data_IF_340946770632
#
_entry.id   IF_340946770632
#
_cell.length_a   1.000
_cell.length_b   1.000
_cell.length_c   1.000
_cell.angle_alpha   90.00
_cell.angle_beta   90.00
_cell.angle_gamma   90.00
#
_symmetry.space_group_name_H-M   'P 1'
#
loop_
_entity.id
_entity.type
_entity.pdbx_description
1 polymer ?
#
# COMPACT_ATOMS: atom_id res chain seq x y z
N UNK A 1 28.11 44.66 49.83
CA UNK A 1 27.14 45.38 49.52
C UNK A 1 27.55 45.69 47.46
N UNK A 2 26.88 44.79 46.44
CA UNK A 2 26.96 45.15 45.46
C UNK A 2 25.86 44.32 45.04
N UNK A 3 24.70 44.57 44.81
CA UNK A 3 23.57 44.07 44.04
C UNK A 3 24.00 44.06 42.33
N UNK A 4 23.00 43.42 41.76
CA UNK A 4 22.70 43.28 40.33
C UNK A 4 21.49 42.08 40.09
N UNK A 5 20.56 42.27 39.72
CA UNK A 5 19.21 41.42 39.65
C UNK A 5 19.58 40.66 37.95
N UNK A 6 19.13 39.49 37.77
CA UNK A 6 18.19 39.52 36.79
C UNK A 6 17.96 38.21 36.69
N UNK A 7 17.15 37.37 35.92
CA UNK A 7 16.24 36.54 34.83
C UNK A 7 16.43 35.31 34.80
N UNK A 8 15.87 34.56 35.21
CA UNK A 8 15.25 33.13 34.71
C UNK A 8 16.01 32.39 33.51
N UNK A 9 16.08 30.83 33.80
CA UNK A 9 15.15 30.33 32.40
C UNK A 9 14.52 28.83 33.25
N UNK A 10 13.52 29.22 33.31
CA UNK A 10 12.74 27.26 33.52
C UNK A 10 12.90 26.64 32.72
N UNK A 11 13.32 25.24 33.32
CA UNK A 11 13.49 24.21 32.27
C UNK A 11 11.95 23.90 32.55
N UNK A 12 11.62 23.83 32.29
CA UNK A 12 10.33 23.30 31.86
C UNK A 12 10.79 21.48 30.85
N UNK A 13 11.15 20.86 31.99
CA UNK A 13 10.97 19.40 31.51
C UNK A 13 9.85 18.28 30.61
N UNK A 14 9.66 18.79 29.83
CA UNK A 14 9.07 18.48 29.18
C UNK A 14 8.37 16.52 29.23
N UNK A 15 7.97 16.05 30.07
CA UNK A 15 7.98 14.94 30.51
C UNK A 15 7.21 14.21 29.24
N UNK A 16 8.15 13.38 28.60
CA UNK A 16 7.90 12.53 27.55
C UNK A 16 7.31 11.24 28.12
N UNK A 17 5.56 11.21 27.97
CA UNK A 17 4.61 10.47 28.30
C UNK A 17 5.06 9.47 27.53
N UNK A 18 5.02 8.26 28.12
CA UNK A 18 5.53 6.93 27.52
C UNK A 18 4.28 6.56 26.60
N UNK A 19 4.00 7.12 25.47
CA UNK A 19 3.13 6.34 24.75
C UNK A 19 3.40 4.87 24.83
N UNK A 20 2.59 4.07 25.31
CA UNK A 20 2.61 2.88 24.91
C UNK A 20 1.71 2.29 23.43
N UNK A 21 2.73 2.43 22.33
CA UNK A 21 2.05 1.82 21.36
C UNK A 21 1.90 0.11 20.96
N UNK A 22 0.21 0.39 21.31
CA UNK A 22 -0.43 -0.99 21.69
C UNK A 22 -0.56 -1.18 19.47
N UNK A 23 -0.14 -2.15 19.83
CA UNK A 23 0.13 -2.86 18.19
C UNK A 23 -1.33 -3.72 17.60
N UNK A 24 -2.61 -3.50 17.28
CA UNK A 24 -3.65 -3.84 17.36
C UNK A 24 -3.48 -5.20 15.93
N UNK A 25 -3.43 -6.28 16.64
CA UNK A 25 -3.39 -7.59 15.69
C UNK A 25 -4.75 -7.35 15.30
N UNK A 26 -4.11 -8.25 14.27
CA UNK A 26 -5.18 -8.78 13.09
C UNK A 26 -6.28 -9.73 13.82
N UNK A 27 -7.23 -9.67 13.91
CA UNK A 27 -8.71 -10.45 14.03
C UNK A 27 -8.05 -11.98 13.56
N UNK A 28 -7.63 -13.21 14.44
CA UNK A 28 -7.89 -14.08 14.23
C UNK A 28 -8.93 -14.98 13.81
N UNK A 29 -9.02 -15.94 13.14
CA UNK A 29 -10.19 -16.75 12.12
C UNK A 29 -11.98 -16.76 13.04
N UNK A 30 -11.75 -17.38 14.14
CA UNK A 30 -12.46 -17.09 15.29
C UNK A 30 -12.93 -16.30 15.74
N UNK A 31 -12.62 -14.94 16.04
CA UNK A 31 -13.03 -13.38 16.38
C UNK A 31 -13.62 -12.72 15.00
N UNK A 32 -12.73 -12.78 14.20
CA UNK A 32 -13.12 -12.39 12.65
C UNK A 32 -14.75 -12.79 12.24
N UNK A 33 -14.68 -14.63 12.36
CA UNK A 33 -16.56 -14.91 11.76
C UNK A 33 -17.24 -14.56 12.96
N UNK A 34 -16.60 -14.17 14.61
CA UNK A 34 -17.66 -13.83 15.69
C UNK A 34 -18.23 -12.55 15.27
N UNK A 35 -16.77 -11.61 14.81
CA UNK A 35 -17.45 -9.69 14.46
C UNK A 35 -17.90 -10.04 13.12
N UNK A 36 -17.91 -10.89 11.97
CA UNK A 36 -19.04 -10.78 10.58
C UNK A 36 -20.56 -11.41 10.97
N UNK A 37 -20.72 -12.05 11.54
CA UNK A 37 -21.89 -12.78 12.36
C UNK A 37 -23.06 -12.21 13.22
N UNK A 38 -22.01 -11.65 13.83
CA UNK A 38 -22.87 -10.52 14.97
C UNK A 38 -23.26 -8.85 13.82
N UNK A 39 -22.44 -8.72 12.86
CA UNK A 39 -23.06 -7.51 12.29
C UNK A 39 -23.90 -7.77 10.92
N UNK A 40 -23.71 -9.31 10.23
CA UNK A 40 -25.27 -10.01 9.42
C UNK A 40 -26.03 -10.35 10.16
N UNK A 41 -26.13 -11.30 11.07
CA UNK A 41 -27.12 -11.90 11.29
C UNK A 41 -27.68 -11.29 12.75
N UNK A 42 -26.42 -10.71 13.71
CA UNK A 42 -26.96 -10.12 15.06
C UNK A 42 -26.67 -11.59 15.72
N UNK A 43 -25.71 -12.58 15.61
CA UNK A 43 -25.55 -13.84 16.33
C UNK A 43 -23.95 -14.02 16.41
N UNK A 44 -23.93 -14.84 17.09
CA UNK A 44 -22.64 -15.20 17.70
C UNK A 44 -21.85 -16.26 16.31
N UNK A 45 -22.49 -16.59 15.61
CA UNK A 45 -22.26 -17.52 14.61
C UNK A 45 -23.11 -16.96 13.16
N UNK A 46 -22.69 -18.13 11.97
CA UNK A 46 -23.19 -17.70 10.44
C UNK A 46 -24.34 -18.68 10.91
N UNK A 47 -25.40 -18.24 10.48
CA UNK A 47 -26.59 -19.44 10.07
C UNK A 47 -26.40 -20.41 8.95
N UNK A 48 -27.25 -21.29 9.23
CA UNK A 48 -27.12 -22.45 8.45
C UNK A 48 -27.26 -22.54 7.06
N UNK A 49 -26.04 -23.00 6.24
CA UNK A 49 -25.49 -22.49 4.93
C UNK A 49 -24.43 -21.14 4.82
N UNK A 50 -24.54 -20.34 5.71
CA UNK A 50 -23.43 -19.52 5.14
C UNK A 50 -22.10 -19.69 5.73
N UNK A 51 -21.54 -20.72 6.13
CA UNK A 51 -20.55 -21.33 6.57
C UNK A 51 -19.26 -20.69 5.27
N UNK A 52 -19.23 -21.20 4.62
CA UNK A 52 -18.21 -21.22 3.58
C UNK A 52 -18.64 -19.76 2.94
N UNK A 53 -19.14 -18.70 2.49
CA UNK A 53 -19.01 -17.71 2.47
C UNK A 53 -18.68 -16.79 3.40
N UNK A 54 -19.62 -17.06 5.07
CA UNK A 54 -18.61 -16.05 5.88
C UNK A 54 -17.03 -16.53 5.92
N UNK A 55 -16.74 -17.78 5.88
CA UNK A 55 -15.15 -17.92 5.57
C UNK A 55 -14.10 -17.37 4.18
N UNK A 56 -14.90 -17.48 3.07
CA UNK A 56 -14.51 -16.56 1.89
C UNK A 56 -14.62 -14.68 1.91
N UNK A 57 -15.37 -14.57 2.97
CA UNK A 57 -15.43 -12.93 3.30
C UNK A 57 -14.22 -12.31 4.20
N UNK A 58 -13.95 -13.56 5.48
CA UNK A 58 -12.77 -13.27 6.51
C UNK A 58 -11.25 -13.77 5.37
N UNK A 59 -11.54 -14.09 4.76
CA UNK A 59 -10.32 -14.56 4.03
C UNK A 59 -9.77 -13.31 3.02
N UNK A 60 -10.91 -12.56 2.49
CA UNK A 60 -10.52 -11.56 1.96
C UNK A 60 -10.35 -10.65 2.56
N UNK A 61 -10.85 -9.99 3.94
CA UNK A 61 -10.66 -9.05 4.93
C UNK A 61 -8.79 -9.65 5.86
N UNK A 62 -8.76 -10.70 6.02
CA UNK A 62 -7.20 -10.89 6.40
C UNK A 62 -7.51 -10.62 7.44
N UNK A 63 -8.79 -10.63 8.89
CA UNK A 63 -8.47 -10.21 10.38
C UNK A 63 -8.80 -8.54 10.00
N UNK A 64 -8.55 -7.56 8.96
CA UNK A 64 -8.87 -6.52 9.39
C UNK A 64 -10.49 -5.83 9.89
N UNK A 65 -10.57 -5.67 11.11
CA UNK A 65 -11.82 -5.44 11.21
C UNK A 65 -12.70 -4.57 10.99
N UNK A 66 -12.16 -3.55 9.99
CA UNK A 66 -12.82 -1.98 9.39
C UNK A 66 -13.07 -2.88 8.80
N UNK A 67 -13.03 -3.71 7.66
CA UNK A 67 -13.09 -4.68 6.54
C UNK A 67 -14.21 -5.63 6.61
N UNK A 68 -13.94 -6.19 7.73
CA UNK A 68 -15.22 -7.14 8.27
C UNK A 68 -16.64 -6.42 8.04
N UNK A 69 -16.25 -5.36 9.06
CA UNK A 69 -17.42 -4.60 9.25
C UNK A 69 -18.23 -3.69 8.21
N UNK A 70 -17.64 -3.01 6.92
CA UNK A 70 -18.16 -2.31 6.12
C UNK A 70 -18.35 -3.50 5.25
N UNK A 71 -18.01 -4.72 5.06
CA UNK A 71 -18.65 -6.00 4.20
C UNK A 71 -20.12 -6.53 4.64
N UNK A 72 -20.03 -6.55 5.71
CA UNK A 72 -21.05 -6.79 6.84
C UNK A 72 -22.48 -6.11 6.59
N UNK A 73 -21.78 -4.88 6.60
CA UNK A 73 -23.00 -4.20 6.74
C UNK A 73 -23.61 -3.78 5.20
N UNK A 74 -22.86 -4.36 3.92
CA UNK A 74 -23.66 -4.42 2.79
C UNK A 74 -25.17 -5.14 2.75
N UNK A 75 -25.97 -4.53 2.19
CA UNK A 75 -27.79 -4.53 2.27
C UNK A 75 -27.31 -5.58 0.97
N UNK A 76 -26.68 -5.95 0.01
CA UNK A 76 -26.44 -7.08 -1.01
C UNK A 76 -26.04 -8.48 -0.45
N UNK A 77 -25.87 -8.06 1.05
CA UNK A 77 -25.31 -9.49 1.53
C UNK A 77 -26.88 -10.51 2.24
N UNK A 78 -28.08 -9.98 1.15
CA UNK A 78 -28.91 -11.05 1.71
C UNK A 78 -29.18 -12.38 0.89
N UNK A 79 -28.57 -12.74 0.21
CA UNK A 79 -28.61 -13.29 -1.23
C UNK A 79 -27.30 -14.23 -1.00
N UNK A 80 -26.69 -15.82 -0.81
CA UNK A 80 -25.62 -15.93 -1.25
C UNK A 80 -24.66 -15.65 -2.78
N UNK A 81 -25.88 -15.78 -3.89
CA UNK A 81 -25.28 -15.48 -5.12
C UNK A 81 -25.03 -14.04 -5.07
N UNK A 82 -25.71 -13.07 -4.83
CA UNK A 82 -24.89 -12.03 -4.73
C UNK A 82 -23.81 -11.44 -3.80
N UNK A 83 -23.56 -11.78 -2.70
CA UNK A 83 -22.84 -12.15 -2.15
C UNK A 83 -20.92 -12.44 -2.94
N UNK A 84 -21.45 -13.53 -3.61
CA UNK A 84 -20.16 -14.39 -4.35
C UNK A 84 -19.94 -13.53 -5.30
N UNK A 85 -21.16 -13.08 -5.83
CA UNK A 85 -20.51 -11.81 -7.04
C UNK A 85 -20.07 -10.67 -6.54
N UNK A 86 -20.28 -10.04 -5.43
CA UNK A 86 -19.69 -9.20 -4.74
C UNK A 86 -18.53 -9.50 -4.51
N UNK A 87 -18.34 -10.57 -3.68
CA UNK A 87 -16.50 -11.04 -3.35
C UNK A 87 -15.48 -11.15 -4.97
N UNK A 88 -16.71 -11.99 -5.64
CA UNK A 88 -16.14 -11.94 -6.99
C UNK A 88 -15.72 -10.18 -7.95
N UNK A 89 -16.44 -9.37 -7.66
CA UNK A 89 -16.18 -8.28 -7.88
C UNK A 89 -14.77 -7.00 -6.99
N UNK A 90 -15.08 -7.48 -5.71
CA UNK A 90 -13.80 -6.84 -4.54
C UNK A 90 -12.98 -7.50 -4.92
N UNK A 91 -12.56 -8.65 -5.18
CA UNK A 91 -10.59 -9.09 -5.82
C UNK A 91 -10.73 -8.09 -7.20
N UNK A 92 -11.69 -7.41 -8.15
CA UNK A 92 -10.76 -6.89 -9.33
C UNK A 92 -11.13 -5.52 -9.12
N UNK A 93 -12.13 -5.04 -7.80
CA UNK A 93 -12.79 -3.26 -8.25
C UNK A 93 -12.71 -3.27 -6.31
N UNK A 94 -11.61 -2.80 -5.96
CA UNK A 94 -11.39 -2.15 -4.20
C UNK A 94 -12.65 -1.70 -4.29
N UNK A 95 -13.27 -2.09 -2.67
CA UNK A 95 -14.31 -1.63 -1.90
C UNK A 95 -14.38 0.06 -1.98
N UNK A 96 -14.88 0.76 -2.61
CA UNK A 96 -14.57 2.20 -2.86
C UNK A 96 -14.71 2.60 -0.70
N UNK A 97 -15.93 2.13 -0.10
CA UNK A 97 -15.52 2.67 1.23
C UNK A 97 -14.42 2.22 1.80
N UNK A 98 -13.55 0.90 2.26
CA UNK A 98 -12.93 0.30 2.35
C UNK A 98 -11.50 1.25 1.65
N UNK A 99 -11.16 1.83 0.23
CA UNK A 99 -10.67 2.60 -0.46
C UNK A 99 -10.77 3.58 0.43
N UNK A 100 -11.44 4.28 0.61
CA UNK A 100 -11.60 5.63 0.77
C UNK A 100 -10.92 5.98 2.43
N UNK A 101 -11.41 5.02 3.41
CA UNK A 101 -10.74 5.07 4.64
C UNK A 101 -9.47 4.96 4.74
N UNK A 102 -8.61 3.85 4.01
CA UNK A 102 -7.34 3.42 3.64
C UNK A 102 -6.51 4.98 3.66
N UNK A 103 -7.29 5.46 2.22
CA UNK A 103 -6.27 6.53 1.45
C UNK A 103 -6.16 7.37 2.65
N UNK A 104 -7.25 7.83 3.35
CA UNK A 104 -6.92 8.76 4.66
C UNK A 104 -5.11 9.31 5.08
N UNK A 105 -4.52 7.68 5.61
CA UNK A 105 -3.20 7.17 6.00
C UNK A 105 -2.55 7.62 5.01
N UNK A 106 -2.62 7.76 3.57
CA UNK A 106 -1.85 7.60 2.02
C UNK A 106 -1.95 8.89 2.32
N UNK A 107 -3.16 9.61 2.28
CA UNK A 107 -2.76 11.44 1.61
C UNK A 107 -2.02 12.12 2.87
N UNK A 108 -1.71 11.54 3.94
CA UNK A 108 -1.04 12.39 4.53
C UNK A 108 0.38 11.93 4.75
N UNK A 109 0.83 11.06 3.97
CA UNK A 109 2.11 11.14 3.50
C UNK A 109 2.50 11.88 2.30
N UNK A 110 3.79 12.77 2.67
CA UNK A 110 4.81 13.63 1.83
C UNK A 110 4.93 12.61 0.31
N UNK A 111 5.44 13.44 -0.50
CA UNK A 111 5.57 13.13 -2.03
C UNK A 111 6.31 11.95 -2.30
N UNK A 112 7.62 11.81 -1.15
CA UNK A 112 8.63 11.26 -1.16
C UNK A 112 8.20 9.36 -0.66
N UNK A 113 7.39 9.88 0.62
CA UNK A 113 6.96 8.65 1.10
C UNK A 113 5.71 7.96 0.43
N UNK A 114 4.83 8.73 -0.52
CA UNK A 114 3.75 8.05 -1.52
C UNK A 114 4.22 7.60 -2.54
N UNK A 115 5.78 7.90 -2.47
CA UNK A 115 6.25 7.29 -4.12
C UNK A 115 7.03 6.27 -3.35
N UNK A 116 7.62 5.75 -2.17
CA UNK A 116 7.77 4.59 -1.84
C UNK A 116 7.02 3.44 -1.41
N UNK A 117 5.62 4.13 -0.93
CA UNK A 117 4.46 3.34 -0.24
C UNK A 117 4.04 2.99 -1.60
N UNK A 118 3.58 3.30 -2.59
CA UNK A 118 3.30 2.76 -4.01
C UNK A 118 4.61 1.63 -4.52
N UNK A 119 5.64 2.60 -4.72
CA UNK A 119 6.60 1.32 -5.16
C UNK A 119 6.96 -0.05 -4.29
N UNK A 120 6.58 -0.08 -3.16
CA UNK A 120 6.16 -0.98 -2.22
C UNK A 120 4.86 -2.27 -2.67
N UNK A 121 4.29 -0.96 -2.86
CA UNK A 121 2.65 -1.84 -3.15
C UNK A 121 2.69 -2.47 -4.62
N UNK A 122 3.26 -2.03 -5.34
CA UNK A 122 3.48 -2.13 -6.71
C UNK A 122 4.91 -3.45 -7.05
N UNK A 123 5.46 -3.15 -6.29
CA UNK A 123 6.55 -4.05 -6.94
C UNK A 123 7.47 -4.68 -5.54
N UNK A 124 7.43 -4.01 -4.20
CA UNK A 124 8.85 -4.43 -3.73
C UNK A 124 8.01 -5.31 -2.02
N UNK A 125 6.91 -5.54 -2.09
CA UNK A 125 6.39 -6.16 -1.32
C UNK A 125 6.77 -7.85 -1.27
N UNK A 126 7.32 -8.00 0.31
CA UNK A 126 7.96 -9.57 0.50
C UNK A 126 9.75 -9.38 0.39
N UNK A 127 9.80 -8.36 -0.26
CA UNK A 127 11.32 -8.05 -0.72
C UNK A 127 12.36 -7.57 0.79
N UNK A 128 13.39 -8.18 0.70
CA UNK A 128 14.54 -7.46 1.87
C UNK A 128 14.45 -6.83 1.88
N UNK A 129 14.31 -5.92 3.40
CA UNK A 129 13.73 -4.60 4.07
C UNK A 129 15.88 -3.70 3.29
N UNK A 130 16.99 -4.40 3.27
CA UNK A 130 18.24 -3.79 2.88
C UNK A 130 17.98 -3.63 1.36
N UNK A 131 17.61 -4.34 0.74
CA UNK A 131 17.20 -4.09 -0.64
C UNK A 131 16.76 -3.36 -1.19
N UNK A 132 15.55 -2.73 -0.19
CA UNK A 132 14.05 -2.30 -0.55
C UNK A 132 15.13 -0.87 -0.46
N UNK A 133 15.55 -0.65 0.99
CA UNK A 133 16.45 0.21 0.86
C UNK A 133 17.10 0.93 -0.04
N UNK A 134 18.29 -0.06 -0.52
CA UNK A 134 19.23 0.24 -1.76
C UNK A 134 18.68 0.89 -2.83
N UNK A 135 17.39 -0.23 -3.14
CA UNK A 135 16.82 0.64 -4.34
C UNK A 135 15.90 1.98 -4.09
N UNK A 136 15.25 2.42 -3.39
CA UNK A 136 14.82 3.53 -3.25
C UNK A 136 15.78 4.71 -3.27
N UNK A 137 17.33 4.01 -2.56
CA UNK A 137 17.81 5.31 -2.08
C UNK A 137 18.88 5.82 -3.69
N UNK A 138 18.54 4.68 -4.08
CA UNK A 138 19.54 5.14 -5.48
C UNK A 138 17.67 5.75 -6.22
N UNK A 139 17.46 5.60 -5.86
CA UNK A 139 15.81 6.92 -6.59
C UNK A 139 15.80 8.45 -5.52
N UNK A 140 16.76 8.26 -4.83
CA UNK A 140 17.02 9.55 -4.03
C UNK A 140 16.22 9.87 -3.28
N UNK A 141 14.90 8.83 -2.56
CA UNK A 141 13.72 9.07 -2.13
C UNK A 141 14.19 8.95 -0.35
N UNK A 142 15.35 9.33 0.12
CA UNK A 142 15.56 9.37 1.24
C UNK A 142 15.07 7.64 2.29
N UNK A 143 15.43 6.87 1.66
CA UNK A 143 14.66 5.26 1.92
C UNK A 143 14.39 5.31 3.24
N UNK A 144 15.29 5.39 3.99
CA UNK A 144 15.44 5.11 5.69
C UNK A 144 14.48 6.02 6.41
N UNK A 145 14.32 7.47 6.05
CA UNK A 145 13.02 7.90 6.67
C UNK A 145 11.92 7.46 6.48
N UNK A 146 11.86 7.47 4.89
CA UNK A 146 10.46 6.99 4.66
C UNK A 146 9.76 5.36 5.01
N UNK A 147 10.51 4.66 5.00
CA UNK A 147 10.50 3.08 5.80
C UNK A 147 9.74 3.39 7.12
N UNK A 148 11.02 4.35 7.77
CA UNK A 148 10.43 4.25 9.16
C UNK A 148 8.91 5.27 9.48
N UNK A 149 8.68 6.08 8.66
CA UNK A 149 7.28 6.89 8.35
C UNK A 149 6.10 5.88 8.21
N UNK A 150 6.65 5.03 7.22
CA UNK A 150 5.54 4.01 6.69
C UNK A 150 5.11 2.94 7.83
N UNK A 151 6.60 2.86 8.86
CA UNK A 151 5.95 1.89 9.88
C UNK A 151 5.57 2.37 11.01
N UNK A 152 5.61 3.78 11.08
CA UNK A 152 5.27 4.30 12.81
C UNK A 152 3.77 4.61 12.14
N UNK A 153 3.53 4.59 11.13
CA UNK A 153 2.04 4.86 10.26
C UNK A 153 1.20 2.86 10.26
N UNK A 154 1.64 2.36 10.19
CA UNK A 154 1.53 1.02 10.21
C UNK A 154 0.95 0.80 8.76
N UNK A 155 1.86 1.30 7.90
CA UNK A 155 1.45 1.08 6.43
C UNK A 155 2.21 0.25 5.83
N UNK A 156 2.97 -0.61 6.43
CA UNK A 156 3.97 -1.67 5.97
C UNK A 156 4.34 -2.25 7.97
N UNK A 157 4.80 -3.61 7.62
CA UNK A 157 5.33 -4.35 8.69
C UNK A 157 6.46 -4.77 8.05
N UNK A 158 7.23 -5.53 9.34
CA UNK A 158 8.09 -5.89 8.99
C UNK A 158 8.62 -7.49 9.55
N UNK A 159 8.45 -8.43 8.28
CA UNK A 159 8.03 -9.67 8.93
C UNK A 159 9.74 -10.14 8.82
N UNK A 160 10.08 -11.06 9.93
CA UNK A 160 11.13 -12.02 10.08
C UNK A 160 11.04 -13.27 9.58
N UNK A 161 11.89 -13.90 9.05
CA UNK A 161 11.77 -14.86 7.93
C UNK A 161 13.33 -15.26 8.43
N UNK A 162 13.19 -16.71 9.05
CA UNK A 162 14.31 -17.53 9.66
C UNK A 162 14.89 -18.14 8.66
N UNK A 163 15.53 -17.84 7.91
CA UNK A 163 16.70 -18.00 6.97
C UNK A 163 17.47 -19.08 7.74
N UNK A 164 18.50 -20.33 7.30
CA UNK A 164 19.43 -21.34 7.80
C UNK A 164 20.55 -20.36 8.40
N UNK A 165 21.19 -19.34 8.30
CA UNK A 165 21.78 -18.55 8.69
C UNK A 165 22.04 -17.10 8.48
N UNK A 166 20.12 -16.85 8.72
CA UNK A 166 20.35 -15.13 8.80
C UNK A 166 19.03 -14.82 9.09
N UNK A 167 19.38 -13.79 10.37
CA UNK A 167 17.55 -13.09 10.37
C UNK A 167 17.41 -12.31 9.35
N UNK A 168 16.36 -12.54 8.73
CA UNK A 168 16.17 -11.25 7.38
C UNK A 168 14.81 -10.72 7.84
N UNK A 169 15.01 -9.29 7.59
CA UNK A 169 13.76 -8.61 8.06
C UNK A 169 13.23 -8.60 5.69
N UNK A 170 11.73 -8.54 6.04
CA UNK A 170 11.25 -8.61 4.53
C UNK A 170 9.64 -7.28 5.07
N UNK A 171 9.95 -6.89 3.73
CA UNK A 171 8.65 -5.85 3.93
C UNK A 171 7.45 -6.30 3.62
N UNK A 172 6.29 -6.15 4.62
CA UNK A 172 5.16 -6.60 4.10
C UNK A 172 4.77 -5.18 4.29
N UNK A 173 3.25 -5.75 3.62
CA UNK A 173 2.34 -4.64 3.22
C UNK A 173 0.75 -5.69 3.26
N UNK A 174 -0.21 -4.94 4.46
CA UNK A 174 -1.59 -5.73 4.36
C UNK A 174 -2.21 -5.61 3.05
N UNK A 175 -3.00 -7.14 2.48
CA UNK A 175 -3.45 -6.54 1.59
C UNK A 175 -4.41 -5.70 0.62
N UNK A 176 -4.71 -5.36 1.90
CA UNK A 176 -6.09 -3.99 1.61
C UNK A 176 -4.82 -2.89 1.42
N UNK A 177 -3.92 -2.65 1.92
CA UNK A 177 -3.09 -1.43 1.80
C UNK A 177 -2.86 -1.62 0.18
N UNK A 178 -2.03 -2.91 0.01
CA UNK A 178 -1.37 -2.78 -1.54
C UNK A 178 -2.83 -2.98 -2.59
N UNK A 179 -3.75 -2.96 -2.21
CA UNK A 179 -4.68 -3.28 -3.26
C UNK A 179 -5.10 -1.52 -3.55
N UNK A 180 -4.99 -0.80 -2.32
CA UNK A 180 -5.76 0.31 -2.15
C UNK A 180 -4.03 1.02 -3.05
N UNK A 181 -3.16 1.00 -2.76
CA UNK A 181 -1.87 1.40 -3.56
C UNK A 181 -1.56 1.32 -5.09
N UNK A 182 -1.92 -0.37 -5.57
CA UNK A 182 -2.66 -0.27 -6.99
C UNK A 182 -3.27 0.22 -7.60
N UNK A 183 -4.53 0.52 -7.05
CA UNK A 183 -6.09 1.35 -6.93
C UNK A 183 -5.68 2.77 -7.40
N UNK A 184 -4.66 3.57 -6.81
CA UNK A 184 -4.40 4.80 -7.18
C UNK A 184 -3.43 4.74 -7.74
N UNK A 185 -2.86 3.58 -8.26
CA UNK A 185 -1.96 3.96 -9.44
C UNK A 185 -2.79 3.64 -11.22
N UNK A 186 -3.47 2.71 -10.84
CA UNK A 186 -4.59 2.06 -11.93
C UNK A 186 -5.80 3.59 -12.35
N UNK A 187 -5.64 4.45 -11.01
CA UNK A 187 -6.65 5.82 -11.39
C UNK A 187 -5.83 6.49 -11.99
N UNK A 188 -4.54 7.15 -12.07
CA UNK A 188 -3.96 7.91 -13.07
C UNK A 188 -3.66 7.87 -14.47
N UNK A 189 -4.45 6.65 -14.90
CA UNK A 189 -4.73 6.53 -16.58
C UNK A 189 -5.12 5.24 -16.70
N UNK A 190 -6.07 5.22 -17.56
CA UNK A 190 -6.98 3.98 -18.22
C UNK A 190 -5.89 3.11 -18.85
N UNK A 191 -4.96 3.62 -19.70
CA UNK A 191 -3.97 3.64 -20.45
C UNK A 191 -2.50 3.05 -19.78
N UNK A 192 -2.38 1.45 -19.09
CA UNK A 192 -1.28 1.37 -18.47
C UNK A 192 0.43 1.92 -18.70
N UNK A 193 0.68 2.23 -20.27
CA UNK A 193 1.98 2.69 -20.61
C UNK A 193 1.78 4.53 -19.83
N UNK A 194 0.65 4.96 -19.22
CA UNK A 194 0.70 6.21 -19.08
C UNK A 194 1.00 6.53 -17.49
N UNK A 195 0.83 4.91 -17.00
CA UNK A 195 0.66 5.14 -15.19
C UNK A 195 2.59 5.81 -14.71
N UNK A 196 2.39 5.54 -13.85
CA UNK A 196 3.76 6.17 -13.16
C UNK A 196 4.55 4.55 -12.63
N UNK A 197 3.88 3.46 -12.35
CA UNK A 197 4.29 2.28 -12.01
C UNK A 197 2.97 1.01 -13.07
N UNK A 198 3.80 0.38 -13.25
CA UNK A 198 3.38 -1.23 -14.07
C UNK A 198 3.26 -2.60 -12.60
N UNK A 199 2.43 -3.00 -12.50
CA UNK A 199 2.53 -4.45 -11.66
C UNK A 199 1.97 -5.28 -11.77
N UNK A 200 1.08 -6.00 -13.17
CA UNK A 200 0.75 -6.97 -13.76
C UNK A 200 1.80 -7.20 -15.08
N UNK A 201 2.29 -8.79 -15.07
CA UNK A 201 2.99 -9.05 -15.93
C UNK A 201 1.95 -9.04 -17.68
N UNK A 202 1.29 -8.97 -17.81
CA UNK A 202 0.52 -8.91 -18.48
C UNK A 202 0.58 -7.38 -19.28
N UNK A 203 0.37 -6.60 -18.68
CA UNK A 203 0.46 -5.06 -18.97
C UNK A 203 2.16 -4.59 -19.43
N UNK A 204 2.91 -5.14 -18.61
CA UNK A 204 4.61 -5.56 -18.74
C UNK A 204 4.84 -6.07 -20.10
N UNK A 205 4.41 -7.18 -20.27
CA UNK A 205 4.64 -8.12 -21.59
C UNK A 205 4.41 -7.49 -22.40
N UNK A 206 2.99 -6.94 -22.60
CA UNK A 206 2.62 -5.73 -23.88
C UNK A 206 3.09 -4.83 -24.17
N UNK A 207 3.36 -4.07 -23.16
CA UNK A 207 3.95 -2.76 -23.28
C UNK A 207 5.35 -2.93 -24.02
N UNK A 208 6.11 -3.96 -23.00
CA UNK A 208 7.75 -4.81 -24.12
C UNK A 208 7.84 -5.09 -25.84
N UNK A 209 6.62 -5.73 -25.73
CA UNK A 209 6.29 -6.33 -27.43
C UNK A 209 6.11 -5.02 -27.96
N UNK A 210 5.71 -4.13 -27.87
CA UNK A 210 4.84 -3.18 -28.33
C UNK A 210 6.21 -1.70 -28.78
N UNK A 211 7.13 -2.09 -28.10
CA UNK A 211 8.42 -0.95 -27.62
C UNK A 211 8.01 0.21 -27.21
N UNK A 212 6.47 0.31 -26.82
CA UNK A 212 5.94 1.50 -26.13
C UNK A 212 7.20 2.15 -25.04
N UNK A 213 7.61 1.34 -24.15
CA UNK A 213 8.54 1.72 -23.34
C UNK A 213 9.57 2.85 -22.96
N UNK A 214 10.02 2.62 -23.88
CA UNK A 214 11.68 3.45 -24.72
C UNK A 214 11.44 4.45 -25.15
N UNK A 215 9.92 5.22 -25.37
CA UNK A 215 9.57 6.18 -25.46
C UNK A 215 9.38 7.16 -23.95
N UNK A 216 8.88 6.76 -23.42
CA UNK A 216 9.29 7.24 -21.93
C UNK A 216 10.24 7.40 -20.95
N UNK A 217 10.92 6.47 -21.44
CA UNK A 217 11.96 6.50 -20.49
C UNK A 217 13.13 7.64 -20.47
N UNK A 218 12.97 7.75 -22.19
CA UNK A 218 14.03 8.97 -22.51
C UNK A 218 13.48 9.55 -23.95
N UNK A 219 13.42 11.01 -23.61
CA UNK A 219 11.98 11.64 -23.94
C UNK A 219 12.73 11.91 -25.07
N UNK A 220 14.05 11.77 -26.19
CA UNK A 220 14.51 11.95 -27.22
C UNK A 220 15.40 10.94 -27.85
N UNK A 221 14.60 9.53 -27.95
CA UNK A 221 15.28 8.50 -28.51
C UNK A 221 14.78 8.00 -29.60
N UNK A 222 14.19 8.77 -30.88
CA UNK A 222 13.53 8.05 -31.80
C UNK A 222 14.57 7.15 -32.46
N UNK A 223 13.17 5.90 -32.46
CA UNK A 223 13.50 4.63 -33.59
C UNK A 223 13.80 5.13 -34.88
N UNK A 224 14.91 4.77 -35.82
CA UNK A 224 14.90 5.35 -37.54
C UNK A 224 14.59 3.18 -37.94
N UNK A 225 13.81 3.55 -39.14
CA UNK A 225 13.60 2.08 -40.08
C UNK A 225 14.32 1.48 -39.62
N UNK A 226 15.75 1.39 -39.55
CA UNK A 226 16.54 0.74 -39.88
C UNK A 226 16.86 0.25 -37.79
N UNK A 227 16.04 0.42 -37.09
CA UNK A 227 16.39 -0.18 -35.57
C UNK A 227 17.57 0.27 -34.98
N UNK A 228 18.44 1.77 -35.31
CA UNK A 228 19.33 2.15 -34.59
C UNK A 228 18.64 3.41 -33.47
N UNK A 229 19.29 3.59 -33.10
CA UNK A 229 18.76 4.44 -31.75
C UNK A 229 19.62 5.69 -32.11
N UNK A 230 19.40 7.27 -32.45
CA UNK A 230 19.88 8.28 -32.22
C UNK A 230 19.45 9.69 -31.50
N UNK A 231 20.34 10.21 -31.40
CA UNK A 231 20.35 11.18 -30.09
C UNK A 231 19.97 12.43 -30.84
N UNK A 232 19.32 13.14 -30.88
CA UNK A 232 18.42 14.63 -31.71
C UNK A 232 19.44 15.49 -30.96
N UNK A 233 20.28 15.66 -31.90
CA UNK A 233 21.22 17.19 -31.34
C UNK A 233 19.96 18.43 -31.87
N UNK A 234 19.97 19.29 -30.20
CA UNK A 234 19.59 20.53 -30.40
C UNK A 234 20.41 21.49 -31.01
N UNK A 235 19.53 21.62 -32.40
CA UNK A 235 20.10 23.26 -33.29
C UNK A 235 19.33 24.10 -32.69
N UNK A 236 20.11 24.82 -31.67
CA UNK A 236 19.89 26.29 -31.30
C UNK A 236 19.91 27.21 -32.44
N UNK A 237 18.62 27.72 -32.62
CA UNK A 237 18.70 28.86 -33.42
C UNK A 237 18.57 29.95 -32.36
N UNK A 238 20.49 30.55 -32.51
CA UNK A 238 20.02 31.88 -32.46
C UNK A 238 19.51 32.95 -33.09
N UNK A 239 18.30 33.86 -32.79
CA UNK A 239 17.88 35.10 -33.21
C UNK A 239 18.26 35.65 -32.43
#
# INVERSE_FOLDING_TARGET
MEGSEDVEKGSEQINSQNVQICEVKELNKHDSLQLLSLTIFGEKHPKIGYEDLSESVIAYCKGNPLAIKVLGANPSSRSKEAWDNELKMLQKIPNRKIFNVLKLSYDDLDCCQKAIFLDIACLLREEHKDFVKHVLEACRFFATIGIEVLLDKALIELKLIWHVNLDVDTIEMHVLLQEMGREIVNQESKDPGKRSRLWRAEEISELLKNNKVIEFAIPNYNKNASGKYNKESSSGNHS
#
